data_IF_674725529249
#
_entry.id   IF_674725529249
#
_cell.length_a   1.000
_cell.length_b   1.000
_cell.length_c   1.000
_cell.angle_alpha   90.00
_cell.angle_beta   90.00
_cell.angle_gamma   90.00
#
_symmetry.space_group_name_H-M   'P 1'
#
loop_
_entity.id
_entity.type
_entity.pdbx_description
1 polymer ?
#
# COMPACT_ATOMS: atom_id res chain seq x y z
N UNK A 1 -2.79 -25.93 7.73
CA UNK A 1 -1.55 -25.38 6.37
C UNK A 1 -2.42 -24.98 5.34
N UNK A 2 -3.12 -23.75 5.29
CA UNK A 2 -4.33 -23.35 4.57
C UNK A 2 -3.68 -22.62 3.23
N UNK A 3 -3.43 -23.36 2.62
CA UNK A 3 -3.12 -23.36 0.88
C UNK A 3 -3.93 -21.95 -0.24
N UNK A 4 -3.81 -20.98 0.30
CA UNK A 4 -4.32 -20.01 -0.59
C UNK A 4 -4.22 -20.61 -1.87
N UNK A 5 -5.06 -21.32 -2.55
CA UNK A 5 -5.24 -21.68 -4.29
C UNK A 5 -5.63 -20.03 -4.92
N UNK A 6 -4.73 -19.06 -4.97
CA UNK A 6 -5.26 -17.91 -6.03
C UNK A 6 -5.40 -18.79 -7.09
N UNK A 7 -6.43 -18.62 -7.53
CA UNK A 7 -6.91 -18.11 -8.89
C UNK A 7 -6.51 -18.75 -10.06
N UNK A 8 -6.27 -20.47 -10.15
CA UNK A 8 -6.00 -20.89 -11.21
C UNK A 8 -7.11 -21.69 -12.09
N UNK A 9 -8.46 -21.38 -11.26
CA UNK A 9 -9.39 -22.26 -12.06
C UNK A 9 -10.37 -21.69 -12.34
N UNK A 10 -10.47 -20.19 -12.50
CA UNK A 10 -11.94 -19.46 -12.54
C UNK A 10 -11.75 -19.18 -14.42
N UNK A 11 -10.85 -18.91 -15.02
CA UNK A 11 -10.61 -18.78 -16.38
C UNK A 11 -10.59 -19.85 -17.27
N UNK A 12 -11.34 -21.05 -16.87
CA UNK A 12 -10.65 -21.94 -18.40
C UNK A 12 -12.46 -21.95 -19.20
N UNK A 13 -13.21 -21.29 -19.26
CA UNK A 13 -14.79 -21.78 -19.96
C UNK A 13 -15.59 -20.20 -20.53
N UNK A 14 -14.76 -19.22 -19.90
CA UNK A 14 -15.65 -17.75 -20.82
C UNK A 14 -14.69 -17.73 -21.33
N UNK A 15 -15.54 -17.17 -23.06
CA UNK A 15 -14.40 -16.49 -24.19
C UNK A 15 -13.96 -15.44 -23.53
N UNK A 16 -12.68 -15.03 -23.61
CA UNK A 16 -11.50 -13.95 -22.65
C UNK A 16 -12.57 -12.76 -23.45
N UNK A 17 -12.71 -11.98 -23.05
CA UNK A 17 -13.33 -10.80 -23.65
C UNK A 17 -12.18 -10.24 -24.87
N UNK A 18 -12.78 -9.81 -26.02
CA UNK A 18 -11.41 -9.22 -27.00
C UNK A 18 -10.59 -8.18 -26.30
N UNK A 19 -10.82 -7.52 -25.57
CA UNK A 19 -10.25 -6.37 -24.64
C UNK A 19 -10.42 -6.95 -23.13
N UNK A 20 -9.08 -6.67 -22.28
CA UNK A 20 -9.46 -6.32 -21.18
C UNK A 20 -9.43 -5.49 -20.42
N UNK A 21 -10.41 -5.07 -20.13
CA UNK A 21 -10.70 -3.37 -18.85
C UNK A 21 -10.80 -3.46 -18.11
N UNK A 22 -9.67 -2.97 -17.21
CA UNK A 22 -9.64 -2.85 -15.46
C UNK A 22 -9.85 -1.67 -15.01
N UNK A 23 -11.05 -1.29 -14.05
CA UNK A 23 -11.03 0.28 -13.56
C UNK A 23 -9.90 0.50 -13.00
N UNK A 24 -9.56 -0.18 -12.75
CA UNK A 24 -8.02 -0.08 -11.64
C UNK A 24 -6.75 0.35 -12.43
N UNK A 25 -6.52 0.10 -14.18
CA UNK A 25 -5.48 -0.47 -14.92
C UNK A 25 -5.08 -1.46 -14.86
N UNK A 26 -4.15 -1.86 -15.62
CA UNK A 26 -3.34 -3.15 -15.95
C UNK A 26 -2.27 -3.31 -15.00
N UNK A 27 -2.33 -4.85 -14.31
CA UNK A 27 -1.22 -4.67 -13.59
C UNK A 27 -0.17 -6.20 -14.20
N UNK A 28 1.06 -6.50 -14.50
CA UNK A 28 2.14 -7.43 -14.71
C UNK A 28 1.10 -8.66 -13.73
N UNK A 29 0.63 -9.52 -14.87
CA UNK A 29 -0.20 -10.94 -13.62
C UNK A 29 1.36 -11.49 -12.71
N UNK A 30 0.87 -12.11 -11.44
CA UNK A 30 1.78 -12.34 -11.02
C UNK A 30 2.36 -14.10 -11.25
N UNK A 31 3.48 -14.04 -10.68
CA UNK A 31 4.13 -15.56 -11.99
C UNK A 31 4.00 -16.12 -10.53
N UNK A 32 3.62 -18.00 -11.21
CA UNK A 32 3.59 -18.74 -9.63
C UNK A 32 5.08 -18.83 -9.29
N UNK A 33 5.17 -19.27 -8.80
CA UNK A 33 6.77 -19.56 -7.98
C UNK A 33 7.48 -20.84 -8.91
N UNK A 34 6.86 -21.72 -9.58
CA UNK A 34 7.05 -22.98 -9.91
C UNK A 34 7.13 -22.47 -11.35
N UNK A 35 6.81 -21.14 -11.84
CA UNK A 35 6.47 -20.99 -13.68
C UNK A 35 7.69 -21.70 -14.16
N UNK A 36 7.82 -22.71 -15.21
CA UNK A 36 8.90 -23.20 -16.61
C UNK A 36 9.15 -22.21 -16.48
N UNK A 37 10.82 -22.12 -17.33
CA UNK A 37 11.86 -20.90 -17.64
C UNK A 37 11.27 -19.96 -19.21
N UNK A 38 10.27 -21.66 -19.66
CA UNK A 38 10.40 -21.19 -21.19
C UNK A 38 8.80 -20.07 -21.24
N UNK A 39 8.01 -20.47 -20.22
CA UNK A 39 7.01 -19.23 -19.79
C UNK A 39 7.28 -17.71 -19.25
N UNK A 40 8.30 -17.99 -18.32
CA UNK A 40 9.31 -16.98 -18.28
C UNK A 40 9.51 -16.00 -19.23
N UNK A 41 10.20 -16.78 -19.68
CA UNK A 41 10.88 -16.34 -21.22
C UNK A 41 9.62 -15.36 -22.15
N UNK A 42 9.38 -16.56 -22.65
CA UNK A 42 7.53 -15.73 -23.84
C UNK A 42 7.03 -14.48 -22.77
N UNK A 43 7.39 -14.53 -21.60
CA UNK A 43 6.17 -13.52 -20.74
C UNK A 43 7.39 -12.40 -21.02
N UNK A 44 8.65 -12.11 -20.26
CA UNK A 44 9.91 -11.51 -20.54
C UNK A 44 9.79 -10.70 -21.87
N UNK A 45 9.82 -11.64 -23.10
CA UNK A 45 9.74 -11.45 -24.61
C UNK A 45 9.09 -10.03 -24.89
N UNK A 46 7.57 -10.55 -24.32
CA UNK A 46 6.24 -9.96 -24.27
C UNK A 46 6.40 -8.49 -23.92
N UNK A 47 7.08 -8.32 -22.48
CA UNK A 47 7.77 -6.90 -22.06
C UNK A 47 9.01 -5.71 -22.13
N UNK A 48 9.55 -6.94 -23.08
CA UNK A 48 10.89 -6.57 -24.01
C UNK A 48 10.19 -5.94 -24.96
N UNK A 49 9.30 -6.03 -26.06
CA UNK A 49 8.74 -5.67 -26.96
C UNK A 49 7.71 -4.45 -26.62
N UNK A 50 7.33 -4.66 -25.62
CA UNK A 50 6.19 -3.01 -25.03
C UNK A 50 6.82 -2.21 -24.79
N UNK A 51 8.20 -2.40 -24.14
CA UNK A 51 9.20 -1.25 -23.55
C UNK A 51 9.72 -0.71 -25.01
N UNK A 52 9.94 -1.68 -25.90
CA UNK A 52 10.53 -1.15 -27.29
C UNK A 52 9.59 -0.29 -27.74
N UNK A 53 8.21 -0.59 -28.14
CA UNK A 53 7.06 -0.26 -28.77
C UNK A 53 6.74 0.92 -28.21
N UNK A 54 6.69 1.24 -26.49
CA UNK A 54 6.65 2.68 -25.68
C UNK A 54 7.82 3.42 -26.21
N UNK A 55 8.68 3.07 -25.77
CA UNK A 55 9.84 3.68 -26.47
C UNK A 55 9.92 4.38 -28.16
N UNK A 56 9.17 3.49 -28.72
CA UNK A 56 9.59 3.93 -30.21
C UNK A 56 8.04 5.12 -30.25
N UNK A 57 7.13 4.90 -29.64
CA UNK A 57 5.97 5.76 -29.97
C UNK A 57 6.20 7.39 -29.52
N UNK A 58 7.11 7.01 -28.30
CA UNK A 58 7.90 8.20 -27.16
C UNK A 58 8.28 9.39 -28.38
N UNK A 59 9.02 8.55 -29.40
CA UNK A 59 10.00 9.00 -30.16
C UNK A 59 9.35 9.90 -31.51
N UNK A 60 8.53 8.84 -31.80
CA UNK A 60 7.55 9.49 -32.97
C UNK A 60 6.62 10.66 -32.54
N UNK A 61 6.43 10.72 -31.17
CA UNK A 61 5.42 11.92 -30.39
C UNK A 61 4.32 10.98 -31.17
N UNK A 62 3.74 9.77 -30.70
CA UNK A 62 2.49 9.39 -30.99
C UNK A 62 2.27 9.11 -29.38
N UNK A 63 0.64 9.38 -29.76
CA UNK A 63 0.03 8.53 -28.30
C UNK A 63 0.04 7.09 -28.18
N UNK A 64 0.21 6.39 -27.23
CA UNK A 64 -0.52 4.88 -27.25
C UNK A 64 -1.27 5.42 -26.14
N UNK A 65 -2.51 4.29 -26.50
CA UNK A 65 -3.83 3.84 -25.46
C UNK A 65 -3.39 2.78 -24.91
N UNK A 66 -2.87 2.97 -23.68
CA UNK A 66 -2.74 1.76 -22.62
C UNK A 66 -3.22 2.26 -21.42
N UNK A 67 -4.09 1.21 -20.60
CA UNK A 67 -4.82 1.46 -19.71
C UNK A 67 -3.78 0.99 -18.69
N UNK A 68 -3.05 1.09 -18.40
CA UNK A 68 -2.12 0.93 -17.15
C UNK A 68 -2.63 1.92 -15.73
N UNK A 69 -2.38 0.75 -14.71
CA UNK A 69 -2.53 1.90 -13.19
C UNK A 69 -1.14 3.34 -13.38
N UNK A 70 -1.37 4.66 -12.41
CA UNK A 70 -0.91 5.51 -12.00
C UNK A 70 0.15 5.02 -11.13
N UNK A 71 0.16 3.82 -10.48
CA UNK A 71 1.31 3.30 -10.01
C UNK A 71 2.29 2.72 -10.57
N UNK A 72 1.53 2.27 -11.81
CA UNK A 72 3.01 1.60 -12.59
C UNK A 72 3.86 2.79 -13.43
N UNK A 73 3.03 3.63 -13.77
CA UNK A 73 3.34 4.86 -14.42
C UNK A 73 4.71 5.46 -13.52
N UNK A 74 4.20 5.65 -12.54
CA UNK A 74 5.35 6.44 -11.27
C UNK A 74 6.59 5.49 -11.07
N UNK A 75 6.33 4.14 -10.78
CA UNK A 75 6.75 2.86 -10.94
C UNK A 75 8.09 3.02 -12.08
N UNK A 76 7.63 3.28 -13.42
CA UNK A 76 8.31 3.23 -14.62
C UNK A 76 9.34 4.43 -14.46
N UNK A 77 8.93 5.66 -14.68
CA UNK A 77 9.40 6.94 -13.91
C UNK A 77 10.70 7.02 -12.64
N UNK A 78 10.58 6.23 -11.93
CA UNK A 78 11.18 6.07 -11.01
C UNK A 78 10.82 6.82 -10.32
N UNK A 79 9.87 7.16 -9.83
CA UNK A 79 9.13 7.87 -8.74
C UNK A 79 8.74 7.10 -7.66
N UNK A 80 9.25 6.06 -7.43
CA UNK A 80 9.19 5.39 -5.88
C UNK A 80 8.39 5.53 -5.01
N UNK A 81 9.26 6.62 -4.36
CA UNK A 81 9.35 7.65 -3.35
C UNK A 81 8.28 8.11 -3.10
N UNK A 82 7.62 8.48 -4.30
CA UNK A 82 6.19 9.49 -3.94
C UNK A 82 5.08 8.54 -4.09
N UNK A 83 5.46 7.08 -3.99
CA UNK A 83 4.17 6.23 -3.60
C UNK A 83 4.14 6.32 -2.02
N UNK A 84 2.37 6.62 -1.74
CA UNK A 84 2.07 6.33 -0.80
C UNK A 84 0.75 5.56 -0.70
N UNK A 85 -0.02 5.54 0.72
CA UNK A 85 -1.02 4.52 1.05
C UNK A 85 -1.95 4.70 0.14
N UNK A 86 -1.92 5.93 -0.17
CA UNK A 86 -3.24 6.29 -1.07
C UNK A 86 -3.08 6.00 -2.48
N UNK A 87 -2.22 5.83 -2.85
CA UNK A 87 -1.52 4.90 -4.53
C UNK A 87 -1.95 3.40 -4.29
N UNK A 88 -2.33 2.87 -3.15
CA UNK A 88 -2.42 1.77 -3.26
C UNK A 88 -4.13 0.98 -3.40
N UNK A 89 -4.91 2.30 -3.01
CA UNK A 89 -6.28 2.13 -3.44
C UNK A 89 -6.20 2.00 -5.27
N UNK A 90 -5.42 2.07 -6.24
CA UNK A 90 -5.60 1.95 -7.77
C UNK A 90 -4.91 0.19 -7.63
N UNK A 91 -4.08 -0.59 -6.52
CA UNK A 91 -3.53 -1.78 -6.94
C UNK A 91 -4.58 -2.57 -6.65
N UNK A 92 -5.00 -2.63 -4.85
CA UNK A 92 -5.63 -3.32 -4.53
C UNK A 92 -6.52 -2.72 -3.35
N UNK A 93 -7.97 -2.19 -3.55
CA UNK A 93 -8.81 -1.67 -2.78
C UNK A 93 -9.07 -2.36 -1.60
N UNK A 94 -9.14 -3.54 -1.46
CA UNK A 94 -9.64 -4.30 -0.35
C UNK A 94 -8.49 -4.46 0.81
N UNK A 95 -7.31 -4.45 -0.04
CA UNK A 95 -5.87 -3.81 0.94
C UNK A 95 -6.04 -3.12 1.25
N UNK A 96 -5.98 -1.91 0.68
CA UNK A 96 -5.80 -0.34 1.27
C UNK A 96 -7.29 -0.03 2.67
N UNK A 97 -8.43 -0.88 2.30
CA UNK A 97 -9.22 -0.58 3.49
C UNK A 97 -9.15 -1.31 4.47
N UNK A 98 -8.21 -2.38 4.57
CA UNK A 98 -7.70 -3.10 6.02
C UNK A 98 -6.43 -2.27 6.58
N UNK A 99 -5.51 -2.21 5.32
CA UNK A 99 -4.44 -0.93 6.52
C UNK A 99 -4.91 0.31 6.56
N UNK A 100 -5.76 0.56 5.95
CA UNK A 100 -6.21 1.65 6.77
C UNK A 100 -7.12 2.13 8.07
N UNK A 101 -7.64 0.72 8.09
CA UNK A 101 -8.44 0.05 9.71
C UNK A 101 -7.34 -0.32 10.61
N UNK A 102 -6.72 -0.50 10.36
CA UNK A 102 -5.13 -0.63 10.96
C UNK A 102 -4.64 0.57 11.65
N UNK A 103 -4.36 1.16 10.42
CA UNK A 103 -3.75 2.63 10.79
C UNK A 103 -4.38 2.94 11.81
N UNK A 104 -5.86 3.52 11.45
CA UNK A 104 -6.89 3.92 12.85
C UNK A 104 -6.21 3.71 14.06
N UNK A 105 -5.97 2.18 14.19
CA UNK A 105 -6.27 1.79 15.12
C UNK A 105 -4.97 2.05 16.11
N UNK A 106 -3.80 1.68 15.38
CA UNK A 106 -2.39 2.63 15.76
C UNK A 106 -2.83 3.94 16.28
N UNK A 107 -2.96 4.76 15.28
CA UNK A 107 -3.80 6.06 15.44
C UNK A 107 -4.31 6.57 17.08
N UNK A 108 -5.15 5.45 17.05
CA UNK A 108 -6.29 5.92 18.49
C UNK A 108 -5.42 5.23 19.52
N UNK A 109 -4.05 4.01 19.41
CA UNK A 109 -3.57 3.32 20.69
C UNK A 109 -2.62 4.66 20.79
N UNK A 110 -1.92 5.44 19.76
CA UNK A 110 -0.76 6.59 20.69
C UNK A 110 -1.18 7.32 21.15
N UNK A 111 -2.96 8.21 20.50
CA UNK A 111 -3.51 9.06 20.99
C UNK A 111 -3.72 8.91 22.96
N UNK A 112 -4.10 7.29 22.65
CA UNK A 112 -4.94 6.86 24.48
C UNK A 112 -2.85 6.79 25.26
N UNK A 113 -2.15 6.59 25.08
CA UNK A 113 -0.99 6.53 25.25
C UNK A 113 -0.36 7.89 25.98
N UNK A 114 -0.56 9.02 24.65
CA UNK A 114 0.08 9.79 25.11
C UNK A 114 -0.69 10.92 26.15
N UNK A 115 -2.36 10.58 26.29
CA UNK A 115 -3.38 11.01 26.92
C UNK A 115 -3.34 10.80 28.38
N UNK A 116 -2.79 9.10 28.00
CA UNK A 116 -2.69 8.27 29.86
C UNK A 116 -1.28 9.03 30.53
N UNK A 117 0.04 9.53 29.40
CA UNK A 117 1.15 9.91 30.01
C UNK A 117 1.17 11.22 30.58
N UNK A 118 0.25 11.99 29.97
CA UNK A 118 -0.10 13.09 30.33
C UNK A 118 -1.53 13.44 31.86
N UNK A 119 -2.01 12.63 31.48
CA UNK A 119 -2.83 12.40 33.21
C UNK A 119 -1.82 12.03 34.42
N UNK A 120 -1.62 10.96 34.18
CA UNK A 120 -0.05 10.82 34.82
C UNK A 120 0.85 11.74 35.43
N UNK A 121 1.51 12.36 34.79
CA UNK A 121 1.96 13.88 34.89
C UNK A 121 1.58 14.77 35.38
N UNK A 122 0.29 15.04 35.55
CA UNK A 122 -0.43 15.91 36.27
C UNK A 122 -0.73 15.50 38.20
N UNK A 123 -0.91 14.07 37.49
CA UNK A 123 -1.79 13.61 39.12
C UNK A 123 0.01 13.39 40.10
N UNK A 124 0.96 13.37 39.45
CA UNK A 124 2.39 13.26 40.00
C UNK A 124 2.57 14.57 40.25
N UNK A 125 2.31 15.51 39.93
CA UNK A 125 2.59 17.09 39.99
C UNK A 125 2.07 17.31 41.51
N UNK A 126 0.95 16.82 41.27
CA UNK A 126 -0.30 17.31 42.03
C UNK A 126 0.26 16.95 43.29
N UNK A 127 0.55 15.54 43.84
CA UNK A 127 0.95 14.82 44.75
C UNK A 127 2.14 15.32 45.19
N UNK A 128 3.26 15.87 44.31
CA UNK A 128 4.41 17.01 44.77
C UNK A 128 3.90 18.28 45.82
N UNK A 129 2.83 18.69 45.10
CA UNK A 129 2.70 20.11 45.63
C UNK A 129 1.73 19.58 46.98
N UNK A 130 1.06 19.05 47.11
CA UNK A 130 0.53 18.57 47.96
C UNK A 130 1.46 18.62 49.58
N UNK A 131 2.44 17.92 49.52
CA UNK A 131 3.35 17.85 50.17
C UNK A 131 4.13 18.94 50.95
N UNK A 132 3.99 19.99 50.07
CA UNK A 132 5.03 21.10 49.95
C UNK A 132 4.23 21.92 51.50
N UNK A 133 2.84 22.26 51.34
CA UNK A 133 1.88 23.05 52.02
C UNK A 133 1.28 22.64 53.36
N UNK A 134 2.13 20.98 53.75
CA UNK A 134 1.94 20.60 55.49
C UNK A 134 3.22 21.40 56.10
N UNK A 135 4.11 21.85 55.80
CA UNK A 135 5.74 22.03 56.61
C UNK A 135 5.64 24.08 57.36
N UNK A 136 4.04 24.81 56.85
CA UNK A 136 4.16 25.95 57.95
C UNK A 136 3.29 26.46 58.74
N UNK A 137 3.28 25.73 59.42
CA UNK A 137 2.34 26.40 60.87
C UNK A 137 2.95 25.34 61.79
N UNK A 138 3.97 25.13 62.68
CA UNK A 138 3.92 24.63 64.22
C UNK A 138 5.31 24.73 64.19
N UNK A 139 5.57 26.18 65.04
CA UNK A 139 6.98 26.52 66.47
C UNK A 139 7.21 27.62 66.37
N UNK A 140 7.47 28.15 67.89
CA UNK A 140 6.39 28.03 68.96
C UNK A 140 5.56 29.39 69.36
#
# INVERSE_FOLDING_TARGET
MITIAFSKKIYKDVPLPEYVDSRSGLYPAPLGRNAKASVITKIRQKYKFLGKFMAKALMDTRMIDMSFSIVFYKWILGQEETLNLEDLVHIDRNLYEQFKKLQSIVHIRDKLVSQNHLINKIHNKKRLKSKDDCQLENSP
#
